data_IF_562097716393
#
_entry.id   IF_562097716393
#
_cell.length_a   1.000
_cell.length_b   1.000
_cell.length_c   1.000
_cell.angle_alpha   90.00
_cell.angle_beta   90.00
_cell.angle_gamma   90.00
#
_symmetry.space_group_name_H-M   'P 1'
#
loop_
_entity.id
_entity.type
_entity.pdbx_description
1 polymer ?
#
# COMPACT_ATOMS: atom_id res chain seq x y z
N UNK A 1 0.49 33.96 -16.03
CA UNK A 1 -0.34 32.93 -15.37
C UNK A 1 -0.11 31.15 -15.91
N UNK A 2 1.32 31.29 -16.51
CA UNK A 2 1.94 29.94 -16.83
C UNK A 2 2.90 29.19 -15.98
N UNK A 3 3.77 30.00 -15.13
CA UNK A 3 4.38 29.36 -14.28
C UNK A 3 3.55 28.41 -13.56
N UNK A 4 2.78 28.71 -12.51
CA UNK A 4 1.98 27.80 -11.81
C UNK A 4 1.55 26.73 -13.01
N UNK A 5 1.12 26.44 -13.36
CA UNK A 5 1.38 25.25 -14.54
C UNK A 5 2.17 24.55 -14.71
N UNK A 6 2.94 24.82 -14.94
CA UNK A 6 4.48 24.62 -15.38
C UNK A 6 4.79 23.58 -14.60
N UNK A 7 5.09 24.79 -13.23
CA UNK A 7 5.09 23.63 -12.32
C UNK A 7 5.14 22.98 -11.57
N UNK A 8 3.70 23.05 -11.36
CA UNK A 8 2.60 22.06 -11.52
C UNK A 8 2.39 20.33 -12.10
N UNK A 9 2.91 20.49 -13.51
CA UNK A 9 3.54 19.20 -14.07
C UNK A 9 4.40 19.10 -13.52
N UNK A 10 5.30 19.91 -13.28
CA UNK A 10 7.00 19.22 -13.16
C UNK A 10 6.86 18.32 -11.39
N UNK A 11 6.05 19.34 -10.75
CA UNK A 11 6.13 18.62 -9.00
C UNK A 11 4.99 17.31 -9.00
N UNK A 12 4.31 17.16 -9.87
CA UNK A 12 2.86 16.25 -10.10
C UNK A 12 3.18 15.79 -11.49
N UNK A 13 4.14 14.77 -12.00
CA UNK A 13 3.80 14.34 -13.27
C UNK A 13 2.61 13.35 -13.19
N UNK A 14 1.93 13.44 -14.08
CA UNK A 14 0.41 13.00 -13.97
C UNK A 14 0.33 11.34 -13.86
N UNK A 15 1.81 10.82 -14.86
CA UNK A 15 1.60 9.53 -14.61
C UNK A 15 2.07 8.98 -12.97
N UNK A 16 2.98 10.05 -12.06
CA UNK A 16 2.56 9.41 -10.36
C UNK A 16 1.18 9.43 -9.37
N UNK A 17 0.20 10.50 -10.05
CA UNK A 17 -0.87 10.09 -9.55
C UNK A 17 -1.65 8.91 -10.28
N UNK A 18 -1.16 8.81 -11.43
CA UNK A 18 -1.89 7.05 -11.38
C UNK A 18 -1.17 6.45 -11.21
N UNK A 19 0.04 5.85 -10.73
CA UNK A 19 0.74 5.10 -9.74
C UNK A 19 -0.02 4.79 -8.51
N UNK A 20 -0.15 6.37 -8.07
CA UNK A 20 -0.58 6.47 -6.61
C UNK A 20 -2.09 5.95 -6.53
N UNK A 21 -2.92 6.63 -7.33
CA UNK A 21 -3.82 5.48 -7.25
C UNK A 21 -4.26 3.95 -7.47
N UNK A 22 -3.36 3.22 -8.51
CA UNK A 22 -3.07 1.79 -8.12
C UNK A 22 -2.79 1.47 -7.23
N UNK A 23 -1.56 2.09 -6.76
CA UNK A 23 -1.01 1.55 -5.33
C UNK A 23 -2.10 1.35 -4.63
N UNK A 24 -3.15 2.31 -3.95
CA UNK A 24 -3.91 2.80 -2.68
C UNK A 24 -5.27 1.64 -3.49
N UNK A 25 -5.51 1.31 -4.70
CA UNK A 25 -6.49 0.22 -4.69
C UNK A 25 -5.56 -0.89 -4.48
N UNK A 26 -4.74 -1.63 -5.20
CA UNK A 26 -4.17 -2.70 -4.74
C UNK A 26 -4.10 -2.90 -2.78
N UNK A 27 -3.50 -1.81 -2.21
CA UNK A 27 -3.60 -1.93 -0.98
C UNK A 27 -5.20 -2.09 -0.67
N UNK A 28 -5.93 -1.36 -0.98
CA UNK A 28 -7.79 -1.68 -0.35
C UNK A 28 -7.88 -3.55 -0.78
N UNK A 29 -7.79 -3.38 -1.81
CA UNK A 29 -8.23 -5.05 -2.14
C UNK A 29 -7.59 -6.24 -1.11
N UNK A 30 -6.08 -6.09 -0.89
CA UNK A 30 -5.25 -6.65 0.27
C UNK A 30 -6.11 -7.10 1.02
N UNK A 31 -5.97 -5.64 1.75
CA UNK A 31 -6.96 -5.36 3.43
C UNK A 31 -8.12 -5.60 3.14
N UNK A 32 -8.78 -5.96 2.07
CA UNK A 32 -9.93 -6.32 2.36
C UNK A 32 -10.14 -8.04 2.39
N UNK A 33 -9.49 -8.74 1.29
CA UNK A 33 -9.21 -9.93 1.24
C UNK A 33 -9.11 -10.55 2.87
N UNK A 34 -7.94 -9.94 3.36
CA UNK A 34 -7.27 -10.46 4.43
C UNK A 34 -8.22 -10.39 5.47
N UNK A 35 -8.95 -9.73 5.89
CA UNK A 35 -10.01 -9.34 6.82
C UNK A 35 -11.03 -10.08 6.29
N UNK A 36 -11.45 -10.18 5.37
CA UNK A 36 -12.24 -11.10 5.15
C UNK A 36 -12.22 -12.69 4.94
N UNK A 37 -11.20 -12.85 4.65
CA UNK A 37 -10.16 -14.18 5.50
C UNK A 37 -10.46 -14.42 6.44
N UNK A 38 -9.95 -13.93 7.54
CA UNK A 38 -10.29 -14.20 8.73
C UNK A 38 -11.26 -14.35 9.41
N UNK A 39 -12.04 -12.68 8.93
CA UNK A 39 -13.54 -13.11 9.41
C UNK A 39 -14.53 -13.93 9.34
N UNK A 40 -14.39 -14.64 7.74
CA UNK A 40 -15.06 -16.21 7.27
C UNK A 40 -14.23 -17.33 8.27
N UNK A 41 -13.43 -17.62 8.37
CA UNK A 41 -12.65 -18.77 9.77
C UNK A 41 -12.60 -18.32 11.23
N UNK A 42 -13.45 -17.21 10.85
CA UNK A 42 -13.54 -16.95 12.84
C UNK A 42 -14.46 -18.16 13.14
N UNK A 43 -14.52 -18.50 14.69
CA UNK A 43 -15.08 -19.69 15.57
C UNK A 43 -14.80 -19.25 17.01
N UNK A 44 -15.45 -19.43 17.35
CA UNK A 44 -15.85 -19.31 19.08
C UNK A 44 -16.46 -18.19 19.99
N UNK A 45 -17.86 -17.76 19.41
CA UNK A 45 -18.48 -16.70 20.15
C UNK A 45 -17.83 -15.33 19.71
N UNK A 46 -18.62 -14.77 20.63
CA UNK A 46 -17.92 -13.21 20.74
C UNK A 46 -16.36 -12.64 21.16
N UNK A 47 -16.00 -14.19 21.73
CA UNK A 47 -14.65 -14.05 21.97
C UNK A 47 -14.18 -14.39 21.17
N UNK A 48 -13.96 -15.37 20.14
CA UNK A 48 -13.28 -15.92 19.29
C UNK A 48 -13.05 -14.82 18.06
N UNK A 49 -14.26 -14.38 17.89
CA UNK A 49 -14.48 -13.13 16.78
C UNK A 49 -13.19 -11.49 17.15
N UNK A 50 -13.19 -11.38 18.36
CA UNK A 50 -11.83 -10.38 18.96
C UNK A 50 -10.44 -10.88 18.39
N UNK A 51 -10.65 -12.10 18.73
CA UNK A 51 -9.12 -12.45 18.68
C UNK A 51 -8.58 -13.04 17.33
N UNK A 52 -9.44 -13.58 16.54
CA UNK A 52 -9.99 -13.89 14.86
C UNK A 52 -9.17 -12.17 14.66
N UNK A 53 -9.99 -11.07 14.59
CA UNK A 53 -9.77 -9.67 14.30
C UNK A 53 -8.23 -9.62 14.38
N UNK A 54 -8.26 -9.77 16.06
CA UNK A 54 -6.78 -9.13 16.10
C UNK A 54 -5.47 -9.81 15.80
N UNK A 55 -5.67 -11.09 15.24
CA UNK A 55 -4.94 -11.42 14.13
C UNK A 55 -4.87 -10.89 13.07
N UNK A 56 -5.99 -10.92 12.39
CA UNK A 56 -6.32 -10.23 10.75
C UNK A 56 -5.34 -8.50 10.96
N UNK A 57 -5.18 -7.47 12.17
CA UNK A 57 -5.06 -6.56 12.32
C UNK A 57 -3.55 -6.65 12.08
N UNK A 58 -2.99 -7.99 13.05
CA UNK A 58 -1.32 -7.68 12.96
C UNK A 58 -0.88 -8.26 11.49
N UNK A 59 -1.54 -9.32 10.79
CA UNK A 59 -0.84 -9.70 9.19
C UNK A 59 -1.53 -8.89 8.51
N UNK A 60 -2.34 -8.01 8.34
CA UNK A 60 -2.41 -6.89 7.57
C UNK A 60 -1.48 -6.19 7.18
N UNK A 61 -1.10 -5.35 8.85
CA UNK A 61 0.17 -4.24 8.67
C UNK A 61 1.20 -5.09 8.25
N UNK A 62 1.61 -6.35 8.21
CA UNK A 62 2.73 -6.87 8.56
C UNK A 62 3.19 -6.89 6.52
N UNK A 63 1.64 -7.60 5.61
CA UNK A 63 1.54 -7.60 4.75
C UNK A 63 1.69 -6.23 3.72
N UNK A 64 0.78 -5.12 4.26
CA UNK A 64 0.87 -3.57 3.30
C UNK A 64 1.97 -3.34 3.41
N UNK A 65 2.95 -3.40 4.86
CA UNK A 65 4.49 -3.10 4.87
C UNK A 65 5.33 -3.28 3.70
N UNK A 66 5.66 -4.94 3.22
CA UNK A 66 5.88 -5.55 2.36
C UNK A 66 5.57 -5.24 0.79
N UNK A 67 4.47 -5.14 0.97
CA UNK A 67 3.58 -4.70 -0.55
C UNK A 67 3.42 -3.40 -0.93
N UNK A 68 4.13 -2.66 0.10
CA UNK A 68 4.17 -1.32 0.09
C UNK A 68 5.80 -1.17 -0.65
N UNK A 69 6.76 -1.68 0.38
CA UNK A 69 7.95 -1.65 -0.42
C UNK A 69 8.34 -2.26 -1.74
N UNK A 70 7.47 -3.50 -2.00
CA UNK A 70 7.79 -3.87 -3.16
C UNK A 70 7.08 -3.41 -4.40
N UNK A 71 5.74 -2.73 -3.95
CA UNK A 71 5.13 -2.09 -5.15
C UNK A 71 6.12 -0.47 -5.00
N UNK A 72 6.81 0.07 -4.49
CA UNK A 72 7.21 1.46 -4.51
C UNK A 72 8.81 1.17 -4.68
N UNK A 73 9.53 0.31 -4.63
CA UNK A 73 10.65 -0.11 -5.09
C UNK A 73 10.22 -0.94 -7.13
N UNK A 74 9.41 -1.51 -7.17
CA UNK A 74 8.72 -2.12 -8.39
C UNK A 74 8.57 -0.32 -9.47
N UNK A 75 7.65 0.78 -8.92
CA UNK A 75 7.24 1.62 -9.66
C UNK A 75 8.25 3.14 -9.91
N UNK A 76 9.11 2.91 -8.49
CA UNK A 76 10.16 4.27 -8.90
C UNK A 76 11.39 3.73 -9.01
N UNK A 77 11.80 2.62 -8.77
CA UNK A 77 12.80 1.62 -8.71
C UNK A 77 13.82 1.38 -7.55
N UNK A 78 14.88 0.54 -7.20
CA UNK A 78 15.40 0.42 -5.76
C UNK A 78 16.53 1.87 -6.44
N UNK A 79 16.73 2.30 -7.76
CA UNK A 79 17.92 2.66 -7.91
C UNK A 79 17.97 3.72 -8.58
N UNK A 80 17.00 4.65 -7.50
CA UNK A 80 17.85 6.25 -7.23
C UNK A 80 18.63 6.60 -6.44
N UNK A 81 18.99 5.62 -5.62
CA UNK A 81 19.99 5.47 -4.59
C UNK A 81 20.82 4.92 -4.46
N UNK A 82 21.32 4.07 -5.28
CA UNK A 82 22.40 3.10 -5.36
C UNK A 82 23.69 3.72 -6.21
N UNK A 83 24.08 5.19 -6.62
CA UNK A 83 25.06 5.90 -6.02
C UNK A 83 25.91 5.61 -4.98
N UNK A 84 26.40 4.90 -4.67
CA UNK A 84 27.64 4.88 -3.33
C UNK A 84 28.56 5.49 -4.28
N UNK A 85 28.84 6.24 -3.75
CA UNK A 85 30.21 6.91 -4.08
C UNK A 85 30.85 7.35 -5.64
N UNK A 86 30.26 9.05 -6.29
CA UNK A 86 31.41 9.20 -7.34
C UNK A 86 30.57 10.51 -7.64
#
# INVERSE_FOLDING_TARGET
AGTFAHYFSLFLPPVDVFYSLLKAWIFAAAIALIHCYYGYNARGGPVGVGVAVGKAIRTSIVVILVLNFALSALMWGIADTVRIAG
#
